data_IF_402586870438
#
_entry.id   IF_402586870438
#
_cell.length_a   1.000
_cell.length_b   1.000
_cell.length_c   1.000
_cell.angle_alpha   90.00
_cell.angle_beta   90.00
_cell.angle_gamma   90.00
#
_symmetry.space_group_name_H-M   'P 1'
#
loop_
_entity.id
_entity.type
_entity.pdbx_description
1 polymer ?
#
# COMPACT_ATOMS: atom_id res chain seq x y z
N UNK A 1 -2.27 0.39 -10.65
CA UNK A 1 -1.70 1.04 -9.82
C UNK A 1 -0.57 0.03 -8.49
N UNK A 2 -0.79 -1.01 -8.82
CA UNK A 2 0.61 -2.37 -8.68
C UNK A 2 1.17 -2.22 -9.52
N UNK A 3 0.25 -2.65 -10.51
CA UNK A 3 1.65 -2.39 -11.85
C UNK A 3 2.33 -1.61 -12.50
N UNK A 4 2.15 -0.09 -11.61
CA UNK A 4 3.00 0.83 -11.53
C UNK A 4 4.27 0.86 -11.06
N UNK A 5 3.93 -0.32 -9.76
CA UNK A 5 5.29 -0.30 -9.08
C UNK A 5 6.20 -1.35 -9.57
N UNK A 6 5.43 -2.16 -10.31
CA UNK A 6 5.51 -3.76 -10.94
C UNK A 6 6.56 -3.03 -12.29
N UNK A 7 6.18 -2.38 -12.55
CA UNK A 7 7.23 -1.36 -13.74
C UNK A 7 8.24 -0.53 -13.40
N UNK A 8 8.10 0.08 -12.28
CA UNK A 8 9.41 0.78 -11.79
C UNK A 8 10.11 -0.26 -11.22
N UNK A 9 9.90 -1.50 -10.24
CA UNK A 9 10.84 -2.28 -10.02
C UNK A 9 11.41 -2.47 -10.96
N UNK A 10 11.17 -3.08 -12.03
CA UNK A 10 11.76 -3.42 -13.15
C UNK A 10 12.84 -2.37 -14.10
N UNK A 11 12.17 -1.76 -13.83
CA UNK A 11 12.96 -0.44 -14.90
C UNK A 11 14.35 0.09 -14.07
N UNK A 12 13.98 0.04 -12.45
CA UNK A 12 15.26 -0.22 -11.43
C UNK A 12 16.58 -1.05 -11.72
N UNK A 13 15.87 -2.29 -12.13
CA UNK A 13 16.78 -3.36 -11.99
C UNK A 13 17.46 -3.21 -13.46
N UNK A 14 16.88 -2.56 -14.16
CA UNK A 14 17.12 -2.74 -15.74
C UNK A 14 18.21 -1.22 -15.92
N UNK A 15 17.65 -0.03 -15.09
CA UNK A 15 18.88 1.23 -15.75
C UNK A 15 20.01 0.96 -14.49
N UNK A 16 20.21 0.14 -13.77
CA UNK A 16 21.37 -0.06 -12.78
C UNK A 16 21.48 0.82 -11.40
N UNK A 17 20.42 1.13 -10.86
CA UNK A 17 20.26 1.65 -8.92
C UNK A 17 20.97 2.57 -9.14
N UNK A 18 20.58 3.76 -9.72
CA UNK A 18 21.37 5.25 -9.60
C UNK A 18 20.68 5.40 -8.58
N UNK A 19 21.34 5.58 -7.66
CA UNK A 19 21.08 6.28 -6.20
C UNK A 19 19.97 5.62 -5.24
N UNK A 20 19.02 4.84 -5.81
CA UNK A 20 17.53 4.30 -5.23
C UNK A 20 17.58 2.75 -5.02
N UNK A 21 16.92 2.05 -3.88
CA UNK A 21 17.05 0.79 -3.31
C UNK A 21 17.49 -0.30 -4.42
N UNK A 22 19.00 0.03 -4.09
CA UNK A 22 20.16 -1.07 -3.89
C UNK A 22 19.65 -2.63 -3.98
N UNK A 23 18.52 -2.64 -2.65
CA UNK A 23 18.53 -4.37 -2.37
C UNK A 23 17.42 -5.07 -3.77
N UNK A 24 17.07 -4.14 -4.81
CA UNK A 24 15.94 -4.76 -6.54
C UNK A 24 17.80 -5.27 -7.24
N UNK A 25 18.68 -4.43 -6.68
CA UNK A 25 19.87 -4.58 -8.11
C UNK A 25 20.84 -5.83 -7.39
N UNK A 26 21.02 -5.88 -5.86
CA UNK A 26 21.71 -6.92 -5.09
C UNK A 26 20.98 -8.07 -5.35
N UNK A 27 19.38 -8.36 -5.29
CA UNK A 27 19.06 -9.61 -5.31
C UNK A 27 19.15 -10.38 -6.68
N UNK A 28 19.55 -11.76 -6.18
CA UNK A 28 20.05 -12.80 -7.47
C UNK A 28 18.51 -12.67 -8.21
N UNK A 29 18.66 -13.38 -9.20
CA UNK A 29 17.28 -13.45 -10.23
C UNK A 29 16.58 -14.45 -9.96
N UNK A 30 16.91 -15.55 -9.58
CA UNK A 30 16.00 -16.14 -8.73
C UNK A 30 14.93 -15.94 -7.48
N UNK A 31 15.93 -14.99 -6.64
CA UNK A 31 15.21 -13.97 -6.27
C UNK A 31 14.17 -13.42 -6.24
N UNK A 32 15.11 -12.49 -7.13
CA UNK A 32 13.82 -11.50 -8.02
C UNK A 32 12.50 -11.81 -8.52
N UNK A 33 13.02 -13.01 -9.93
CA UNK A 33 11.88 -14.04 -10.43
C UNK A 33 10.62 -13.95 -9.47
N UNK A 34 11.03 -14.73 -8.14
CA UNK A 34 10.01 -15.32 -7.00
C UNK A 34 9.31 -13.39 -6.67
N UNK A 35 10.39 -12.56 -6.39
CA UNK A 35 9.13 -11.34 -5.72
C UNK A 35 8.69 -10.65 -6.75
N UNK A 36 8.92 -10.81 -8.09
CA UNK A 36 8.15 -10.20 -9.55
C UNK A 36 6.74 -11.54 -9.72
N UNK A 37 7.13 -12.69 -9.66
CA UNK A 37 5.60 -13.58 -10.00
C UNK A 37 4.73 -13.24 -8.82
N UNK A 38 5.21 -12.93 -7.79
CA UNK A 38 4.31 -12.71 -6.15
C UNK A 38 3.57 -11.81 -6.64
N UNK A 39 4.36 -10.71 -6.69
CA UNK A 39 3.45 -9.16 -7.47
C UNK A 39 2.70 -9.42 -8.22
N UNK A 40 2.70 -9.74 -9.01
CA UNK A 40 2.11 -10.16 -10.96
C UNK A 40 1.04 -11.09 -9.97
N UNK A 41 1.26 -12.08 -9.24
CA UNK A 41 -0.38 -12.73 -8.49
C UNK A 41 -1.28 -11.66 -7.74
N UNK A 42 -0.01 -10.95 -6.85
CA UNK A 42 -1.04 -9.86 -6.35
C UNK A 42 -2.39 -9.31 -7.26
N UNK A 43 -1.29 -8.43 -8.22
CA UNK A 43 -1.95 -7.80 -9.61
C UNK A 43 -3.01 -8.36 -9.86
N UNK A 44 -2.87 -9.92 -10.27
CA UNK A 44 -3.90 -10.27 -10.84
C UNK A 44 -5.07 -10.50 -9.69
N UNK A 45 -5.37 -11.29 -9.09
CA UNK A 45 -5.85 -10.82 -7.74
C UNK A 45 -6.68 -9.24 -7.58
N UNK A 46 -5.99 -8.68 -7.70
CA UNK A 46 -6.79 -6.99 -7.12
C UNK A 46 -7.41 -6.33 -8.21
N UNK A 47 -6.73 -6.57 -9.61
CA UNK A 47 -7.50 -6.08 -11.20
C UNK A 47 -9.09 -6.82 -10.98
N UNK A 48 -9.39 -7.77 -10.61
CA UNK A 48 -10.60 -8.61 -10.52
C UNK A 48 -11.60 -8.44 -9.49
N UNK A 49 -11.16 -7.36 -8.47
CA UNK A 49 -11.66 -6.86 -7.27
C UNK A 49 -12.59 -5.06 -7.50
N UNK A 50 -10.90 -4.29 -8.45
CA UNK A 50 -11.05 -3.31 -8.48
C UNK A 50 -11.17 -2.48 -7.47
N UNK A 51 -10.45 -2.54 -6.64
CA UNK A 51 -11.01 -1.43 -5.40
C UNK A 51 -10.80 0.02 -5.20
N UNK A 52 -11.35 0.92 -4.86
CA UNK A 52 -11.28 2.17 -4.74
C UNK A 52 -9.76 2.94 -4.67
N UNK A 53 -8.96 2.36 -3.65
CA UNK A 53 -7.35 2.44 -3.31
C UNK A 53 -6.71 1.46 -3.62
N UNK A 54 -5.20 1.65 -3.75
CA UNK A 54 -4.46 0.75 -3.99
C UNK A 54 -4.39 -0.50 -2.79
N UNK A 55 -4.07 -1.70 -3.00
CA UNK A 55 -3.65 -2.62 -1.15
C UNK A 55 -2.85 -2.09 -0.71
N UNK A 56 -1.84 -2.42 0.14
CA UNK A 56 -0.81 -2.67 0.70
C UNK A 56 0.08 -3.58 0.03
N UNK A 57 1.17 -3.71 -0.39
CA UNK A 57 1.77 -4.38 -0.95
C UNK A 57 2.39 -6.15 -0.19
N UNK A 58 1.84 -6.95 -0.46
CA UNK A 58 2.50 -8.33 0.12
C UNK A 58 3.41 -7.99 0.95
N UNK A 59 3.14 -8.46 2.15
CA UNK A 59 4.47 -8.30 2.68
C UNK A 59 5.64 -8.65 3.15
N UNK A 60 5.41 -10.23 1.94
CA UNK A 60 6.74 -10.79 1.56
C UNK A 60 7.78 -9.86 0.41
N UNK A 61 6.74 -9.41 -0.30
CA UNK A 61 7.53 -8.21 -1.23
C UNK A 61 7.76 -7.24 -0.66
N UNK A 62 7.43 -6.68 0.40
CA UNK A 62 7.14 -5.68 1.50
C UNK A 62 8.80 -6.03 2.52
N UNK A 63 8.85 -6.86 2.96
CA UNK A 63 9.91 -7.21 3.40
C UNK A 63 11.73 -7.29 2.81
N UNK A 64 11.02 -7.62 1.73
CA UNK A 64 12.05 -8.11 0.62
C UNK A 64 12.90 -6.88 0.01
N UNK A 65 11.59 -5.94 -0.02
CA UNK A 65 12.48 -4.58 -1.00
C UNK A 65 12.76 -3.46 0.29
N UNK A 66 12.92 -4.24 1.42
CA UNK A 66 13.69 -3.84 2.48
C UNK A 66 12.89 -2.64 3.27
N UNK A 67 11.15 -2.66 3.43
CA UNK A 67 10.72 -1.96 4.10
C UNK A 67 11.31 -2.48 5.73
N UNK A 68 11.17 -1.13 6.66
CA UNK A 68 10.70 -1.41 8.02
C UNK A 68 12.62 -1.79 8.25
N UNK A 69 13.73 -1.24 6.92
CA UNK A 69 14.89 -1.72 7.24
C UNK A 69 15.94 -0.42 6.88
N UNK A 70 15.07 0.31 7.65
CA UNK A 70 15.96 1.46 6.70
C UNK A 70 15.95 2.64 5.49
N UNK A 71 15.37 1.92 4.46
CA UNK A 71 15.08 2.61 3.31
C UNK A 71 13.81 3.16 3.01
N UNK A 72 13.15 2.96 3.76
CA UNK A 72 11.80 3.43 3.63
C UNK A 72 11.22 4.97 2.69
N UNK A 73 12.44 5.77 2.96
CA UNK A 73 12.49 6.67 1.70
C UNK A 73 12.10 6.79 0.95
N UNK A 74 12.93 5.62 0.05
CA UNK A 74 13.30 5.28 -1.54
C UNK A 74 11.72 4.58 -1.64
N UNK A 75 11.64 3.90 -0.97
CA UNK A 75 10.49 2.71 -0.66
C UNK A 75 9.31 3.68 -0.44
N UNK A 76 9.07 4.93 0.00
CA UNK A 76 7.75 5.20 0.25
C UNK A 76 7.96 6.05 -1.41
N UNK A 77 8.41 6.48 -2.18
CA UNK A 77 8.74 7.16 -3.16
C UNK A 77 8.41 6.19 -4.55
N UNK A 78 9.01 4.58 -4.54
CA UNK A 78 8.74 3.30 -5.50
C UNK A 78 6.97 3.43 -4.67
N UNK A 79 7.01 3.13 -4.11
CA UNK A 79 5.16 3.33 -3.50
C UNK A 79 4.64 4.09 -4.41
N UNK A 80 4.96 5.20 -4.19
CA UNK A 80 4.21 6.59 -4.92
C UNK A 80 3.64 7.37 -4.09
N UNK A 81 4.10 7.56 -2.34
CA UNK A 81 3.75 8.37 -1.52
C UNK A 81 3.87 9.75 -1.61
N UNK A 82 3.21 10.72 -0.92
CA UNK A 82 3.55 12.26 -0.92
C UNK A 82 4.49 12.46 0.03
N UNK A 83 5.75 13.07 -0.03
CA UNK A 83 6.99 13.60 0.82
C UNK A 83 6.58 13.54 2.25
N UNK A 84 5.35 14.08 2.30
CA UNK A 84 4.75 14.16 4.01
C UNK A 84 4.26 12.87 4.57
N UNK A 85 4.39 12.09 3.89
CA UNK A 85 3.69 11.01 4.31
C UNK A 85 5.23 9.48 4.37
N UNK A 86 5.79 9.85 3.52
CA UNK A 86 7.40 9.23 3.55
C UNK A 86 7.74 9.71 5.21
N UNK A 87 7.91 10.92 5.29
CA UNK A 87 8.40 11.71 6.87
C UNK A 87 7.17 11.03 8.09
N UNK A 88 6.65 10.94 7.29
CA UNK A 88 5.79 10.92 8.45
C UNK A 88 5.95 9.28 9.34
N UNK A 89 6.13 8.20 8.22
CA UNK A 89 6.43 6.87 9.01
C UNK A 89 8.00 6.99 8.87
N UNK A 90 8.57 7.25 8.25
CA UNK A 90 10.19 7.29 8.48
C UNK A 90 10.91 7.63 10.01
N UNK A 91 9.95 8.97 10.19
CA UNK A 91 10.48 9.92 11.26
C UNK A 91 9.31 9.27 12.35
N UNK A 92 8.62 8.79 12.22
CA UNK A 92 6.96 8.57 13.52
C UNK A 92 6.32 7.30 13.60
N UNK A 93 6.88 6.21 12.73
CA UNK A 93 6.93 4.76 12.53
C UNK A 93 5.25 5.06 12.80
N UNK A 94 4.42 5.96 11.98
CA UNK A 94 3.10 5.75 11.18
C UNK A 94 2.57 4.65 10.84
N UNK A 95 2.50 3.40 11.31
CA UNK A 95 2.03 2.34 10.15
C UNK A 95 0.77 2.04 10.00
N UNK A 96 -0.24 2.81 11.12
CA UNK A 96 -1.90 2.53 11.17
C UNK A 96 -2.67 3.70 11.75
N UNK A 97 -4.14 3.49 11.43
CA UNK A 97 -4.63 4.21 11.63
C UNK A 97 -4.59 4.91 13.43
N UNK A 98 -4.44 6.13 13.72
CA UNK A 98 -4.36 6.42 15.12
C UNK A 98 -5.29 7.69 15.61
N UNK A 99 -5.45 8.29 16.73
CA UNK A 99 -6.21 9.22 17.20
C UNK A 99 -6.43 10.27 16.31
N UNK A 100 -5.25 11.35 15.33
CA UNK A 100 -5.54 12.01 14.66
C UNK A 100 -6.58 11.94 13.13
N UNK A 101 -5.99 10.57 12.15
CA UNK A 101 -7.05 9.96 11.81
C UNK A 101 -8.52 10.65 11.98
N UNK A 102 -8.84 9.88 13.21
CA UNK A 102 -9.98 9.37 13.91
C UNK A 102 -10.97 10.66 13.93
N UNK A 103 -10.01 11.97 14.39
CA UNK A 103 -10.46 13.03 14.52
C UNK A 103 -10.50 13.69 13.15
N UNK A 104 -9.92 13.82 12.55
CA UNK A 104 -10.01 14.26 11.11
C UNK A 104 -11.43 13.64 10.23
N UNK A 105 -11.89 12.71 10.40
CA UNK A 105 -12.86 11.64 10.14
C UNK A 105 -14.00 13.29 10.12
N UNK A 106 -14.65 13.84 11.26
CA UNK A 106 -15.63 15.13 11.35
C UNK A 106 -15.12 16.05 10.38
N UNK A 107 -14.05 16.08 9.31
CA UNK A 107 -13.96 17.03 9.26
C UNK A 107 -13.87 17.41 7.10
N UNK A 108 -14.18 16.06 7.28
CA UNK A 108 -14.21 15.36 6.15
C UNK A 108 -16.16 15.42 5.31
N UNK A 109 -16.05 16.10 3.98
CA UNK A 109 -17.20 16.20 2.83
C UNK A 109 -17.16 14.66 2.48
N UNK A 110 -17.65 13.69 3.52
CA UNK A 110 -18.51 12.33 3.26
C UNK A 110 -19.54 12.60 1.87
N UNK A 111 -19.36 11.42 1.17
CA UNK A 111 -20.34 11.24 0.14
C UNK A 111 -21.51 10.84 0.77
N UNK A 112 -22.71 11.35 0.13
CA UNK A 112 -23.76 9.92 0.54
C UNK A 112 -23.44 9.03 -0.29
N UNK A 113 -23.94 7.96 0.66
CA UNK A 113 -24.35 6.44 0.51
C UNK A 113 -22.70 5.83 0.56
N UNK A 114 -21.46 6.57 1.30
CA UNK A 114 -20.39 5.88 1.93
C UNK A 114 -20.38 5.34 3.14
N UNK A 115 -20.07 4.21 3.60
CA UNK A 115 -20.01 3.28 4.69
C UNK A 115 -18.19 3.93 5.48
N UNK A 116 -17.11 3.35 4.55
CA UNK A 116 -15.78 3.52 5.33
C UNK A 116 -15.20 4.48 4.41
N UNK A 117 -13.67 5.02 5.09
CA UNK A 117 -12.74 5.37 4.36
C UNK A 117 -11.88 3.94 4.33
N UNK A 118 -11.03 3.72 3.17
CA UNK A 118 -10.12 2.92 3.24
C UNK A 118 -8.85 3.17 2.44
N UNK A 119 -7.63 2.92 3.11
CA UNK A 119 -6.03 3.30 2.72
C UNK A 119 -5.39 1.71 3.02
N UNK A 120 -3.94 1.99 2.13
CA UNK A 120 -3.51 0.62 2.18
C UNK A 120 -3.03 0.21 3.23
N UNK A 121 -2.78 -0.85 4.17
CA UNK A 121 -1.77 -0.83 5.62
C UNK A 121 -0.42 -0.90 5.72
N UNK A 122 0.42 -1.10 6.06
CA UNK A 122 1.73 -1.22 6.66
C UNK A 122 2.65 0.54 6.09
N UNK A 123 2.03 0.87 5.42
CA UNK A 123 1.79 2.61 5.10
C UNK A 123 0.85 3.30 4.73
N UNK A 124 0.37 4.30 5.35
CA UNK A 124 -0.81 4.86 5.67
C UNK A 124 -0.26 6.16 5.19
N UNK A 125 -1.52 7.04 4.71
CA UNK A 125 -1.26 8.75 4.75
C UNK A 125 -0.93 9.08 5.70
N UNK A 126 -0.64 9.84 6.13
CA UNK A 126 0.21 10.95 7.41
C UNK A 126 -1.09 11.88 7.84
N UNK A 127 -2.55 11.41 6.77
CA UNK A 127 -3.43 12.73 7.29
C UNK A 127 -4.63 12.32 5.77
N UNK A 128 -5.93 12.43 6.66
CA UNK A 128 -7.35 12.14 5.68
C UNK A 128 -7.23 13.68 4.98
N UNK A 129 -6.19 14.78 5.42
CA UNK A 129 -6.57 16.04 4.50
C UNK A 129 -5.75 16.04 3.56
N UNK A 130 -4.66 14.79 3.31
CA UNK A 130 -3.88 15.11 2.51
C UNK A 130 -4.22 15.00 1.03
N UNK A 131 -4.42 15.65 0.00
CA UNK A 131 -5.04 15.52 -1.28
C UNK A 131 -4.29 14.87 -2.01
N UNK A 132 -2.81 15.20 -2.11
CA UNK A 132 -1.94 14.22 -2.50
C UNK A 132 -2.23 12.72 -2.51
N UNK A 133 -2.74 12.54 -1.63
CA UNK A 133 -2.57 10.65 -1.09
C UNK A 133 -4.31 10.48 -2.23
N UNK A 134 -5.23 11.44 -2.03
CA UNK A 134 -6.67 11.17 -2.61
C UNK A 134 -6.49 10.73 -3.78
N UNK A 135 -5.43 12.00 -4.56
CA UNK A 135 -5.66 12.00 -6.02
C UNK A 135 -4.60 10.93 -6.74
N UNK A 136 -3.62 10.33 -5.75
CA UNK A 136 -2.77 8.97 -6.05
C UNK A 136 -3.37 8.18 -5.76
N UNK A 137 -4.82 7.97 -5.06
CA UNK A 137 -5.59 6.48 -4.72
C UNK A 137 -4.82 5.66 -3.91
N UNK A 138 -4.43 6.60 -2.70
CA UNK A 138 -4.01 6.29 -1.49
C UNK A 138 -4.93 6.18 -0.22
N UNK A 139 -6.08 6.94 -0.13
CA UNK A 139 -7.14 7.00 0.28
C UNK A 139 -8.36 7.02 -0.59
N UNK A 140 -9.62 6.67 0.02
CA UNK A 140 -10.36 6.41 -0.96
C UNK A 140 -11.99 6.10 -0.35
N UNK A 141 -12.64 6.55 -0.63
CA UNK A 141 -14.43 6.16 0.07
C UNK A 141 -15.23 4.97 -0.66
N UNK A 142 -15.05 4.32 -0.08
CA UNK A 142 -15.83 2.83 -0.04
C UNK A 142 -17.49 3.17 0.15
N UNK A 143 -18.56 2.66 -0.65
CA UNK A 143 -19.90 2.45 -0.32
C UNK A 143 -19.64 0.90 0.56
N UNK A 144 -21.10 0.18 0.58
CA UNK A 144 -21.38 -1.06 1.18
C UNK A 144 -20.74 -2.49 0.35
N UNK A 145 -21.16 -1.98 -1.12
CA UNK A 145 -20.72 -2.99 -1.82
C UNK A 145 -19.08 -2.90 -2.08
N UNK A 146 -18.78 -1.85 -2.57
CA UNK A 146 -17.47 -1.77 -2.31
C UNK A 146 -16.92 -2.23 -1.05
N UNK A 147 -16.90 -2.14 0.31
CA UNK A 147 -16.84 -2.46 1.55
C UNK A 147 -16.46 -3.87 1.56
N UNK A 148 -17.50 -4.30 1.27
CA UNK A 148 -18.09 -6.23 0.99
C UNK A 148 -16.88 -7.05 0.44
N UNK A 149 -16.74 -5.69 -1.22
CA UNK A 149 -15.87 -6.96 -2.10
C UNK A 149 -14.29 -6.52 -1.52
N UNK A 150 -13.64 -5.50 -1.06
CA UNK A 150 -12.72 -5.12 -0.13
C UNK A 150 -12.53 -6.54 0.82
N UNK A 151 -13.44 -6.73 1.47
CA UNK A 151 -13.38 -7.97 2.26
C UNK A 151 -12.76 -8.98 1.57
N UNK A 152 -13.52 -9.37 0.56
CA UNK A 152 -14.06 -10.39 -0.21
C UNK A 152 -12.06 -10.26 -1.06
N UNK A 153 -11.93 -9.24 -1.60
CA UNK A 153 -10.19 -9.44 -1.77
C UNK A 153 -9.37 -9.64 -0.79
N UNK A 154 -9.61 -9.39 0.63
CA UNK A 154 -8.63 -9.53 1.79
C UNK A 154 -8.18 -11.09 1.85
N UNK A 155 -9.75 -11.34 1.95
CA UNK A 155 -9.69 -13.11 1.97
C UNK A 155 -8.94 -13.97 0.83
N UNK A 156 -9.46 -13.82 -0.36
CA UNK A 156 -8.28 -13.94 -1.06
C UNK A 156 -6.81 -13.89 -1.41
N UNK A 157 -6.50 -12.84 -1.01
CA UNK A 157 -4.95 -12.39 -0.96
C UNK A 157 -4.43 -13.31 0.00
N UNK A 158 -4.93 -12.91 1.20
CA UNK A 158 -4.66 -14.14 2.85
C UNK A 158 -4.14 -15.33 1.84
N UNK A 159 -5.50 -15.78 1.25
CA UNK A 159 -5.47 -17.27 0.74
C UNK A 159 -4.36 -17.70 0.05
N UNK A 160 -4.43 -16.80 -1.23
CA UNK A 160 -3.64 -17.38 -2.00
C UNK A 160 -2.01 -16.54 -2.36
N UNK A 161 -1.97 -15.16 -1.08
CA UNK A 161 -0.63 -15.04 -1.02
C UNK A 161 -0.37 -15.52 0.41
N UNK A 162 -0.43 -15.99 1.07
CA UNK A 162 -0.35 -16.59 2.89
C UNK A 162 1.46 -16.13 2.93
N UNK A 163 1.23 -15.38 4.25
CA UNK A 163 2.20 -14.41 4.67
C UNK A 163 1.94 -14.29 6.46
N UNK A 164 2.97 -14.00 7.09
CA UNK A 164 2.90 -13.72 8.44
C UNK A 164 3.98 -11.80 8.41
N UNK A 165 3.32 -11.04 8.87
CA UNK A 165 3.91 -9.94 8.91
C UNK A 165 4.27 -9.19 10.17
N UNK A 166 4.83 -8.56 11.08
CA UNK A 166 4.14 -8.48 12.03
C UNK A 166 3.86 -6.44 12.43
N UNK A 167 3.74 -6.04 11.32
CA UNK A 167 3.31 -4.65 11.15
C UNK A 167 1.81 -4.96 10.45
N UNK A 168 1.43 -5.49 9.83
CA UNK A 168 0.06 -5.70 9.19
C UNK A 168 -0.54 -6.99 8.71
N UNK A 169 -1.29 -7.27 9.49
CA UNK A 169 -2.09 -8.69 9.03
C UNK A 169 -3.40 -8.56 8.05
N UNK A 170 -3.47 -7.34 7.31
CA UNK A 170 -4.49 -7.15 6.02
C UNK A 170 -3.78 -6.45 5.28
N UNK A 171 -4.54 -6.28 4.06
CA UNK A 171 -4.05 -5.36 2.64
C UNK A 171 -4.30 -3.61 3.10
N UNK A 172 -5.34 -3.87 3.63
CA UNK A 172 -6.56 -2.38 4.14
C UNK A 172 -6.90 -2.07 5.51
N UNK A 173 -6.56 -0.41 5.46
CA UNK A 173 -6.90 0.03 6.72
C UNK A 173 -8.25 0.74 6.30
N UNK A 174 -9.02 0.84 7.75
CA UNK A 174 -10.54 1.29 7.43
C UNK A 174 -10.86 1.52 8.27
N UNK A 175 -12.03 2.80 8.20
CA UNK A 175 -12.38 3.33 9.55
C UNK A 175 -13.85 3.19 8.89
N UNK A 176 -14.77 2.89 9.42
CA UNK A 176 -15.82 2.41 9.18
C UNK A 176 -16.80 4.21 9.68
N UNK A 177 -17.52 4.40 8.50
CA UNK A 177 -18.66 5.52 8.84
C UNK A 177 -20.04 5.19 9.00
N UNK A 178 -20.60 5.47 10.49
CA UNK A 178 -21.80 5.16 11.15
C UNK A 178 -22.75 5.63 9.98
#
# INVERSE_FOLDING_TARGET
MLEDIYERIVRIREEGCRECLKVVCRMDDFQFNQLMSRLELQIEITSRYSPPVRPALDPMISTELGVYRGDDENIGRLLGYPECCIRSFSENTRYAIDGEHLAEVSELDIPEGKCAIIMPSGFIPCSLRCQEAWERKLIGFADRDEFRRILELEDELMMRLPHFHLAYDEYFEKIVLE
#
